data_IF_599053301127
#
_entry.id   IF_599053301127
#
_cell.length_a   1.000
_cell.length_b   1.000
_cell.length_c   1.000
_cell.angle_alpha   90.00
_cell.angle_beta   90.00
_cell.angle_gamma   90.00
#
_symmetry.space_group_name_H-M   'P 1'
#
loop_
_entity.id
_entity.type
_entity.pdbx_description
1 polymer ?
#
# COMPACT_ATOMS: atom_id res chain seq x y z
N UNK A 1 11.41 -14.30 21.59
CA UNK A 1 11.38 -15.49 20.10
C UNK A 1 9.87 -15.16 20.07
N UNK A 2 9.58 -14.36 19.32
CA UNK A 2 8.10 -14.08 18.85
C UNK A 2 8.37 -14.38 17.20
N UNK A 3 8.09 -15.26 16.58
CA UNK A 3 7.82 -15.47 15.20
C UNK A 3 7.54 -16.06 14.55
N UNK A 4 6.24 -17.25 14.39
CA UNK A 4 5.56 -17.93 13.56
C UNK A 4 4.07 -17.24 14.23
N UNK A 5 3.12 -17.77 15.43
CA UNK A 5 2.02 -17.47 16.14
C UNK A 5 1.70 -16.29 16.07
N UNK A 6 2.11 -15.12 16.08
CA UNK A 6 2.31 -14.00 15.83
C UNK A 6 1.61 -13.32 14.24
N UNK A 7 2.35 -14.21 13.55
CA UNK A 7 1.96 -13.34 12.27
C UNK A 7 0.96 -14.32 11.38
N UNK A 8 0.39 -15.83 11.61
CA UNK A 8 -0.03 -16.32 11.58
C UNK A 8 -1.46 -15.57 12.12
N UNK A 9 -1.70 -14.89 13.04
CA UNK A 9 -3.05 -14.34 13.46
C UNK A 9 -3.27 -13.02 13.02
N UNK A 10 -2.41 -12.17 12.76
CA UNK A 10 -2.21 -11.02 12.03
C UNK A 10 -2.49 -11.22 10.14
N UNK A 11 -2.43 -12.48 9.97
CA UNK A 11 -2.21 -12.67 8.48
C UNK A 11 -3.34 -13.96 8.00
N UNK A 12 -4.70 -13.67 8.55
CA UNK A 12 -5.07 -15.28 7.99
C UNK A 12 -5.00 -15.82 7.20
N UNK A 13 -4.87 -16.93 6.41
CA UNK A 13 -4.76 -17.64 5.56
C UNK A 13 -6.48 -17.72 5.01
N UNK A 14 -6.74 -16.87 3.77
CA UNK A 14 -7.85 -16.99 3.25
C UNK A 14 -9.22 -16.48 3.13
N UNK A 15 -8.75 -14.69 2.92
CA UNK A 15 -9.52 -13.94 2.69
C UNK A 15 -9.20 -13.24 1.31
N UNK A 16 -7.91 -13.34 0.67
CA UNK A 16 -8.17 -13.19 -0.39
C UNK A 16 -8.57 -14.12 -1.60
N UNK A 17 -9.63 -14.85 -1.28
CA UNK A 17 -10.82 -15.86 -2.48
C UNK A 17 -12.00 -15.34 -2.26
N UNK A 18 -11.68 -14.54 -3.34
CA UNK A 18 -12.89 -14.06 -4.09
C UNK A 18 -13.29 -14.98 -4.85
N UNK A 19 -12.48 -16.21 -5.30
CA UNK A 19 -12.21 -17.32 -6.02
C UNK A 19 -11.50 -18.18 -6.08
N UNK A 20 -11.35 -19.30 -4.65
CA UNK A 20 -10.62 -20.19 -4.50
C UNK A 20 -11.93 -21.56 -4.57
N UNK A 21 -12.09 -21.39 -6.06
CA UNK A 21 -12.52 -22.71 -6.36
C UNK A 21 -11.39 -23.71 -7.02
N UNK A 22 -11.26 -25.05 -7.36
CA UNK A 22 -10.66 -25.88 -7.79
C UNK A 22 -9.67 -25.19 -9.60
N UNK A 23 -11.16 -24.09 -10.10
CA UNK A 23 -10.46 -23.78 -11.42
C UNK A 23 -9.86 -22.22 -11.32
N UNK A 24 -9.38 -22.17 -10.46
CA UNK A 24 -8.21 -20.83 -10.31
C UNK A 24 -7.43 -20.88 -11.18
N UNK A 25 -7.41 -20.45 -12.25
CA UNK A 25 -5.91 -20.38 -13.08
C UNK A 25 -5.06 -19.68 -12.56
N UNK A 26 -3.85 -19.94 -12.37
CA UNK A 26 -2.33 -18.80 -11.93
C UNK A 26 -2.93 -17.62 -12.48
N UNK A 27 -3.38 -17.00 -13.67
CA UNK A 27 -3.47 -16.15 -14.04
C UNK A 27 -4.40 -15.28 -13.42
N UNK A 28 -5.44 -15.51 -13.15
CA UNK A 28 -6.41 -14.78 -12.38
C UNK A 28 -6.02 -14.61 -10.82
N UNK A 29 -4.89 -15.12 -10.67
CA UNK A 29 -4.12 -13.95 -9.49
C UNK A 29 -3.63 -13.07 -9.87
N UNK A 30 -2.93 -12.86 -11.07
CA UNK A 30 -2.21 -11.59 -11.69
C UNK A 30 -3.58 -10.29 -11.66
N UNK A 31 -3.27 -10.20 -10.36
CA UNK A 31 -4.04 -8.57 -10.14
C UNK A 31 -3.07 -7.58 -10.43
N UNK A 32 -2.49 -7.42 -11.32
CA UNK A 32 -1.57 -6.63 -11.69
C UNK A 32 -1.95 -5.18 -12.28
N UNK A 33 -3.59 -5.08 -12.84
CA UNK A 33 -4.44 -4.37 -12.74
C UNK A 33 -4.58 -3.63 -11.78
N UNK A 34 -4.61 -3.99 -10.32
CA UNK A 34 -5.07 -3.80 -9.48
C UNK A 34 -3.81 -2.88 -8.01
N UNK A 35 -2.62 -3.97 -8.61
CA UNK A 35 -1.47 -3.30 -7.87
C UNK A 35 -0.84 -2.20 -8.62
N UNK A 36 -0.59 -2.41 -9.78
CA UNK A 36 -0.12 -1.30 -10.71
C UNK A 36 -0.50 0.02 -9.99
N UNK A 37 -1.61 0.56 -10.12
CA UNK A 37 -2.04 1.97 -10.29
C UNK A 37 -1.82 2.15 -8.89
N UNK A 38 -1.81 1.26 -7.72
CA UNK A 38 -1.58 2.07 -6.37
C UNK A 38 0.04 1.86 -6.57
N UNK A 39 1.26 0.51 -6.81
CA UNK A 39 2.11 1.12 -7.00
C UNK A 39 2.96 2.49 -7.40
N UNK A 40 2.54 2.62 -9.01
CA UNK A 40 2.32 3.60 -9.76
C UNK A 40 2.05 4.75 -8.68
N UNK A 41 1.29 4.87 -8.34
CA UNK A 41 0.80 6.37 -7.56
C UNK A 41 1.15 6.30 -6.31
N UNK A 42 2.32 5.12 -5.42
CA UNK A 42 2.60 5.44 -4.75
C UNK A 42 4.20 6.15 -5.13
N UNK A 43 5.01 5.65 -5.99
CA UNK A 43 5.90 6.23 -6.74
C UNK A 43 5.94 7.61 -6.92
N UNK A 44 4.51 7.61 -7.62
CA UNK A 44 4.45 9.23 -7.88
C UNK A 44 4.18 10.45 -6.57
N UNK A 45 3.63 9.61 -5.57
CA UNK A 45 3.69 10.43 -4.77
C UNK A 45 4.71 10.38 -3.84
N UNK A 46 5.52 9.65 -3.72
CA UNK A 46 7.24 9.54 -3.15
C UNK A 46 7.78 10.58 -4.10
N UNK A 47 8.04 10.49 -5.31
CA UNK A 47 8.75 10.96 -6.31
C UNK A 47 8.49 12.61 -6.22
N UNK A 48 6.79 13.22 -6.02
CA UNK A 48 6.50 14.49 -5.57
C UNK A 48 5.39 14.64 -4.53
N UNK A 49 6.03 14.94 -3.58
CA UNK A 49 5.61 14.57 -2.21
C UNK A 49 4.58 16.09 -2.32
N UNK A 50 4.82 16.98 -2.99
CA UNK A 50 3.96 18.08 -2.67
C UNK A 50 2.87 17.74 -3.66
N UNK A 51 2.80 16.75 -4.52
CA UNK A 51 1.91 16.53 -5.39
C UNK A 51 0.40 16.44 -4.17
N UNK A 52 -0.80 17.09 -4.35
CA UNK A 52 -2.09 16.88 -4.25
C UNK A 52 -2.62 15.75 -4.88
N UNK A 53 -3.22 14.72 -3.92
CA UNK A 53 -3.70 13.39 -4.50
C UNK A 53 -4.69 12.69 -3.79
N UNK A 54 -5.62 12.09 -4.20
CA UNK A 54 -6.83 11.31 -3.67
C UNK A 54 -5.86 10.37 -2.86
N UNK A 55 -5.55 9.74 -2.50
CA UNK A 55 -4.84 8.39 -2.39
C UNK A 55 -4.01 9.09 -0.74
N UNK A 56 -3.32 10.81 -0.83
CA UNK A 56 -3.20 10.91 0.30
C UNK A 56 -4.19 11.39 1.44
N UNK A 57 -5.56 12.17 0.78
CA UNK A 57 -6.62 12.07 1.33
C UNK A 57 -7.45 10.85 1.73
N UNK A 58 -7.36 9.69 0.94
CA UNK A 58 -7.70 8.29 1.33
C UNK A 58 -7.17 7.80 2.68
N UNK A 59 -5.53 7.66 2.28
CA UNK A 59 -5.21 7.88 3.45
C UNK A 59 -5.07 8.06 4.64
N UNK A 60 -5.56 9.38 5.17
CA UNK A 60 -6.00 9.90 6.21
C UNK A 60 -7.14 9.82 6.83
N UNK A 61 -8.02 9.23 5.85
CA UNK A 61 -9.39 9.18 6.33
C UNK A 61 -9.18 7.89 7.11
N UNK A 62 -8.48 6.39 6.07
CA UNK A 62 -7.88 5.33 6.96
C UNK A 62 -7.58 5.13 8.03
N UNK A 63 -6.75 6.34 8.35
CA UNK A 63 -5.68 6.40 9.99
C UNK A 63 -6.89 7.24 10.67
N UNK A 64 -7.89 7.61 10.32
CA UNK A 64 -8.58 8.48 11.46
C UNK A 64 -9.54 7.23 11.73
N UNK A 65 -10.27 6.64 10.57
CA UNK A 65 -10.96 5.47 10.66
C UNK A 65 -10.66 4.40 11.49
N UNK A 66 -9.17 4.12 11.66
CA UNK A 66 -8.38 3.27 12.64
C UNK A 66 -8.50 3.73 13.87
N UNK A 67 -8.38 4.99 14.16
CA UNK A 67 -8.39 5.04 15.80
C UNK A 67 -9.87 5.70 16.04
N UNK A 68 -10.68 5.98 15.51
CA UNK A 68 -12.29 6.23 15.81
C UNK A 68 -12.90 4.54 16.10
N UNK A 69 -13.07 3.52 15.75
CA UNK A 69 -12.94 2.55 15.70
C UNK A 69 -12.27 1.49 16.56
N UNK A 70 -11.25 1.86 17.13
CA UNK A 70 -10.17 1.61 18.03
C UNK A 70 -11.20 0.32 18.86
N UNK A 71 -12.10 1.16 20.04
CA UNK A 71 -12.45 0.42 21.15
C UNK A 71 -13.69 -0.20 20.61
N UNK A 72 -14.18 0.02 19.67
CA UNK A 72 -15.24 -1.51 19.01
C UNK A 72 -14.91 -2.74 17.74
N UNK A 73 -13.42 -2.23 17.68
CA UNK A 73 -13.06 -3.90 16.69
C UNK A 73 -12.42 -4.91 17.21
N UNK A 74 -11.76 -5.29 16.61
CA UNK A 74 -10.78 -6.14 16.93
C UNK A 74 -9.70 -5.90 17.52
N UNK A 75 -8.88 -6.13 18.10
CA UNK A 75 -7.87 -5.79 18.92
C UNK A 75 -6.64 -6.13 17.70
N UNK A 76 -6.67 -7.33 17.50
CA UNK A 76 -5.63 -7.82 16.28
C UNK A 76 -5.49 -6.95 14.89
N UNK A 77 -7.05 -6.53 14.74
CA UNK A 77 -7.15 -5.75 13.31
C UNK A 77 -6.62 -4.38 13.60
N UNK A 78 -6.78 -3.48 14.92
CA UNK A 78 -6.48 -2.42 15.54
C UNK A 78 -4.93 -2.32 15.16
N UNK A 79 -4.23 -3.30 15.99
CA UNK A 79 -2.84 -3.65 15.74
C UNK A 79 -2.13 -3.28 14.34
N UNK A 80 -2.90 -4.59 13.90
CA UNK A 80 -2.87 -4.37 11.89
C UNK A 80 -3.01 -3.17 11.43
N UNK A 81 -3.46 -2.74 11.10
CA UNK A 81 -4.11 -1.52 10.51
C UNK A 81 -2.65 -0.26 11.16
N UNK A 82 -2.04 -0.58 12.42
CA UNK A 82 -1.24 0.11 12.78
C UNK A 82 -0.07 0.23 12.06
N UNK A 83 0.23 -0.81 12.08
CA UNK A 83 1.41 -1.68 11.67
C UNK A 83 1.62 -1.23 9.89
N UNK A 84 0.19 -1.41 9.13
CA UNK A 84 0.49 -1.08 7.86
C UNK A 84 0.58 0.66 7.86
N UNK A 85 0.11 1.59 8.77
CA UNK A 85 0.19 2.66 8.45
C UNK A 85 2.27 3.30 8.65
N UNK A 86 2.41 2.35 9.81
CA UNK A 86 3.64 2.74 10.19
C UNK A 86 4.35 2.05 9.20
N UNK A 87 4.35 1.09 7.88
CA UNK A 87 4.81 0.51 7.07
C UNK A 87 4.83 1.70 5.99
N UNK A 88 3.63 2.18 5.88
CA UNK A 88 3.30 3.14 4.87
C UNK A 88 4.46 4.37 5.17
N UNK A 89 4.45 4.96 6.37
CA UNK A 89 5.16 6.24 6.93
C UNK A 89 6.73 5.83 6.58
N UNK A 90 7.02 4.66 6.70
CA UNK A 90 8.82 4.03 6.38
C UNK A 90 9.10 4.17 4.78
N UNK A 91 8.25 4.43 3.69
CA UNK A 91 8.12 4.47 2.45
C UNK A 91 9.20 5.16 2.27
N UNK A 92 8.89 6.72 2.24
CA UNK A 92 10.15 7.55 1.83
C UNK A 92 11.74 6.83 2.47
N UNK A 93 11.61 5.96 3.09
CA UNK A 93 13.14 5.88 3.06
C UNK A 93 13.74 4.31 2.23
N UNK A 94 12.92 4.24 1.68
CA UNK A 94 12.74 3.29 0.38
C UNK A 94 13.25 3.68 -0.94
N UNK A 95 13.23 4.72 -0.86
CA UNK A 95 13.77 5.67 -2.36
C UNK A 95 14.81 6.68 -2.10
N UNK A 96 15.57 6.91 -0.88
CA UNK A 96 16.65 7.24 -0.40
C UNK A 96 18.03 7.53 -1.60
N UNK A 97 18.23 5.58 -1.32
CA UNK A 97 19.45 5.31 -2.64
C UNK A 97 18.96 5.49 -3.85
N UNK A 98 18.04 5.76 -4.42
CA UNK A 98 17.82 5.81 -6.11
C UNK A 98 17.67 7.56 -6.15
N UNK A 99 17.33 8.52 -5.26
CA UNK A 99 17.28 9.56 -4.71
C UNK A 99 18.47 10.12 -4.99
N UNK A 100 19.63 9.29 -4.64
CA UNK A 100 21.11 9.98 -4.03
C UNK A 100 21.81 9.81 -5.07
N UNK A 101 21.42 8.82 -6.08
CA UNK A 101 21.87 8.75 -7.19
C UNK A 101 21.77 9.75 -8.35
N UNK A 102 22.34 11.40 -8.86
CA UNK A 102 21.49 11.75 -9.92
C UNK A 102 20.50 11.06 -11.22
N UNK A 103 21.35 9.95 -12.01
CA UNK A 103 20.51 9.61 -12.62
C UNK A 103 19.28 8.93 -12.14
N UNK A 104 19.46 8.25 -11.18
CA UNK A 104 18.31 8.10 -10.79
C UNK A 104 17.05 9.23 -10.15
N UNK A 105 17.58 10.26 -9.74
CA UNK A 105 16.72 11.58 -8.98
C UNK A 105 16.53 11.86 -10.48
N UNK A 106 17.20 12.18 -11.31
CA UNK A 106 16.27 12.47 -12.72
C UNK A 106 15.32 11.55 -13.41
N UNK A 107 15.34 10.02 -13.11
CA UNK A 107 14.78 8.97 -13.25
C UNK A 107 13.56 9.58 -12.81
N UNK A 108 13.11 9.72 -11.69
CA UNK A 108 11.87 9.83 -10.59
C UNK A 108 11.50 11.67 -10.41
N UNK A 109 12.04 12.32 -11.34
CA UNK A 109 11.93 13.78 -11.80
C UNK A 109 10.96 13.78 -13.09
N UNK A 110 11.56 13.12 -13.90
CA UNK A 110 10.93 12.98 -15.32
C UNK A 110 10.04 12.07 -15.13
N UNK A 111 9.62 10.96 -14.59
CA UNK A 111 8.36 10.44 -14.06
C UNK A 111 7.53 11.25 -13.55
N UNK A 112 7.71 11.99 -12.48
CA UNK A 112 6.85 12.56 -11.72
C UNK A 112 6.32 13.86 -12.83
N UNK A 113 6.67 14.06 -13.84
CA UNK A 113 6.77 15.22 -14.86
C UNK A 113 5.22 14.42 -16.07
N UNK A 114 5.64 13.86 -16.26
CA UNK A 114 4.72 12.99 -17.02
C UNK A 114 3.45 12.18 -16.97
N UNK A 115 3.59 11.78 -15.82
CA UNK A 115 2.22 11.34 -14.95
C UNK A 115 1.53 11.58 -14.06
N UNK A 116 0.59 10.85 -13.99
CA UNK A 116 -1.09 11.43 -12.95
C UNK A 116 -0.93 10.24 -12.23
N UNK A 117 -2.03 10.73 -11.31
CA UNK A 117 -2.60 9.58 -10.50
C UNK A 117 -3.61 8.69 -11.47
N UNK A 118 -3.33 7.62 -10.86
CA UNK A 118 -4.45 6.50 -11.79
C UNK A 118 -5.22 6.09 -10.80
N UNK A 119 -6.29 5.68 -11.62
CA UNK A 119 -7.80 5.34 -11.03
C UNK A 119 -7.47 3.95 -9.69
N UNK A 120 -7.46 3.85 -8.47
CA UNK A 120 -6.97 2.82 -7.48
C UNK A 120 -8.53 2.20 -7.64
N UNK A 121 -9.12 1.32 -8.65
CA UNK A 121 -10.27 0.94 -8.05
C UNK A 121 -9.99 -0.49 -7.02
N UNK A 122 -11.43 0.58 -6.17
CA UNK A 122 -11.92 -0.48 -5.21
C UNK A 122 -12.94 -1.53 -5.56
N UNK A 123 -13.14 -2.85 -4.93
CA UNK A 123 -14.09 -3.48 -4.96
C UNK A 123 -15.44 -3.35 -4.77
#
# INVERSE_FOLDING_TARGET
MSGAGELEKRFPKGENTASSGWFSKPSNHSMAHRYLPYIHNQVLELADPARDMDRKAMRAMFREGVEQKANFSNPDEVERNREFLALQDMLPVALRLTQAEETGKNALLRFAEVTEEEVELSQ
#
